data_IF_115451712452
#
_entry.id   IF_115451712452
#
_cell.length_a   1.000
_cell.length_b   1.000
_cell.length_c   1.000
_cell.angle_alpha   90.00
_cell.angle_beta   90.00
_cell.angle_gamma   90.00
#
_symmetry.space_group_name_H-M   'P 1'
#
loop_
_entity.id
_entity.type
_entity.pdbx_description
1 polymer ?
#
# COMPACT_ATOMS: atom_id res chain seq x y z
N UNK A 1 13.62 0.10 2.09
CA UNK A 1 11.62 -0.55 1.90
C UNK A 1 11.41 -0.23 3.66
N UNK A 2 10.18 0.90 3.18
CA UNK A 2 9.20 1.17 4.74
C UNK A 2 8.11 -0.08 4.42
N UNK A 3 7.17 -0.36 3.41
CA UNK A 3 6.39 -1.41 3.50
C UNK A 3 6.44 -1.77 2.45
N UNK A 4 5.94 -3.14 2.52
CA UNK A 4 5.74 -4.19 1.00
C UNK A 4 4.43 -4.03 0.41
N UNK A 5 3.97 -3.98 -0.83
CA UNK A 5 2.57 -4.58 -0.80
C UNK A 5 2.36 -5.29 -2.43
N UNK A 6 1.54 -5.87 -2.58
CA UNK A 6 1.59 -6.78 -3.81
C UNK A 6 1.85 -5.71 -5.13
N UNK A 7 2.29 -6.31 -6.00
CA UNK A 7 2.81 -5.88 -7.04
C UNK A 7 3.76 -6.95 -8.50
N UNK A 8 3.49 -8.21 -7.84
CA UNK A 8 3.84 -9.61 -9.21
C UNK A 8 1.98 -9.77 -9.13
N UNK A 9 2.12 -10.20 -10.76
CA UNK A 9 1.02 -10.58 -10.89
C UNK A 9 -0.55 -10.28 -10.91
N UNK A 10 -0.74 -9.07 -11.02
CA UNK A 10 -1.50 -7.93 -10.78
C UNK A 10 -1.93 -7.56 -12.21
N UNK A 11 -3.73 -8.05 -11.90
CA UNK A 11 -4.43 -7.24 -12.88
C UNK A 11 -4.83 -5.89 -12.55
N UNK A 12 -4.84 -5.50 -13.93
CA UNK A 12 -5.49 -3.64 -13.56
C UNK A 12 -6.44 -3.49 -15.21
N UNK A 13 -6.94 -2.30 -15.23
CA UNK A 13 -7.49 -1.87 -16.57
C UNK A 13 -6.50 -1.43 -17.57
N UNK A 14 -6.91 -1.58 -18.67
CA UNK A 14 -5.91 -0.85 -19.64
C UNK A 14 -7.01 -0.09 -20.62
N UNK A 15 -6.36 1.17 -21.07
CA UNK A 15 -7.35 2.09 -22.22
C UNK A 15 -8.31 0.63 -23.05
N UNK A 16 -9.20 1.03 -23.77
CA UNK A 16 -10.28 0.31 -24.59
C UNK A 16 -10.92 -0.84 -23.75
N UNK A 17 -11.27 -0.77 -22.61
CA UNK A 17 -12.03 -1.38 -21.63
C UNK A 17 -11.56 -2.81 -21.42
N UNK A 18 -10.39 -3.43 -21.79
CA UNK A 18 -9.46 -4.42 -21.22
C UNK A 18 -8.57 -4.81 -20.03
N UNK A 19 -8.42 -5.14 -19.94
CA UNK A 19 -7.28 -5.81 -18.60
C UNK A 19 -6.14 -6.80 -18.93
N UNK A 20 -5.42 -5.99 -17.88
CA UNK A 20 -3.14 -6.63 -17.93
C UNK A 20 -3.09 -7.26 -17.09
N UNK A 21 -2.56 -8.09 -17.00
CA UNK A 21 -1.79 -8.37 -15.86
C UNK A 21 -0.21 -8.42 -16.00
N UNK A 22 0.25 -7.29 -15.45
CA UNK A 22 1.73 -7.02 -14.86
C UNK A 22 2.52 -6.74 -13.47
N UNK A 23 3.59 -6.62 -13.93
CA UNK A 23 4.72 -6.72 -12.34
C UNK A 23 5.31 -5.20 -12.04
N UNK A 24 5.41 -4.65 -11.12
CA UNK A 24 6.53 -3.93 -10.52
C UNK A 24 5.87 -3.03 -9.30
N UNK A 25 6.76 -2.27 -8.73
CA UNK A 25 6.55 -1.48 -7.66
C UNK A 25 5.72 -0.34 -8.09
N UNK A 26 5.37 0.16 -9.25
CA UNK A 26 4.47 1.18 -9.70
C UNK A 26 2.99 0.39 -9.53
N UNK A 27 2.98 -0.85 -9.32
CA UNK A 27 1.50 -1.58 -9.04
C UNK A 27 1.13 -2.07 -7.44
N UNK A 28 2.71 -2.13 -7.23
CA UNK A 28 2.41 -2.04 -5.38
C UNK A 28 1.72 -0.84 -4.55
N UNK A 29 2.74 1.06 -5.54
CA UNK A 29 2.33 2.07 -4.78
C UNK A 29 0.53 2.39 -4.72
N UNK A 30 -0.43 1.76 -5.39
CA UNK A 30 -1.46 2.37 -5.63
C UNK A 30 -2.24 1.30 -4.22
N UNK A 31 -1.89 0.23 -4.17
CA UNK A 31 -2.61 -0.55 -3.28
C UNK A 31 -1.98 0.46 -1.40
N UNK A 32 -0.45 0.82 -1.37
CA UNK A 32 -0.29 1.87 -0.20
C UNK A 32 -0.93 3.01 -0.23
N UNK A 33 -1.32 3.65 -0.92
CA UNK A 33 -2.06 5.04 -1.75
C UNK A 33 -3.80 4.70 -1.31
N UNK A 34 -4.22 3.72 -1.49
CA UNK A 34 -5.40 3.45 -0.94
C UNK A 34 -5.76 3.20 -0.07
N UNK A 35 -5.10 2.09 0.98
CA UNK A 35 -5.22 2.20 2.40
C UNK A 35 -4.63 3.62 3.26
N UNK A 36 -3.81 4.79 2.40
CA UNK A 36 -3.71 6.05 3.38
C UNK A 36 -4.74 6.89 2.96
N UNK A 37 -5.57 6.95 1.69
CA UNK A 37 -6.83 7.17 1.60
C UNK A 37 -8.27 6.77 2.50
N UNK A 38 -8.46 5.59 2.94
CA UNK A 38 -9.54 5.44 3.46
C UNK A 38 -8.87 5.54 5.13
N UNK A 39 -7.52 5.69 5.58
CA UNK A 39 -7.03 6.27 7.09
C UNK A 39 -7.04 8.08 6.81
N UNK A 40 -7.37 8.30 5.93
CA UNK A 40 -7.43 9.45 6.03
C UNK A 40 -9.10 10.29 5.73
N UNK A 41 -9.61 9.21 5.27
CA UNK A 41 -11.38 9.29 5.30
C UNK A 41 -11.90 8.82 6.64
N UNK A 42 -11.55 8.01 7.55
CA UNK A 42 -11.77 7.70 8.83
C UNK A 42 -11.26 8.20 9.90
N UNK A 43 -9.93 9.09 9.43
CA UNK A 43 -9.55 10.08 10.34
C UNK A 43 -8.59 11.33 10.00
N UNK A 44 -9.79 12.24 9.87
CA UNK A 44 -9.47 13.31 8.63
C UNK A 44 -8.61 14.48 9.40
N UNK A 45 -8.54 14.33 10.69
CA UNK A 45 -7.76 15.44 11.52
C UNK A 45 -5.94 15.05 11.52
N UNK A 46 -5.92 13.40 11.37
CA UNK A 46 -4.79 13.06 11.03
C UNK A 46 -3.49 13.35 9.74
N UNK A 47 -2.61 13.51 10.65
CA UNK A 47 -1.67 14.61 9.98
C UNK A 47 -0.36 13.34 8.69
N UNK A 48 -0.08 13.87 7.56
CA UNK A 48 0.96 13.05 7.40
C UNK A 48 1.68 11.58 7.73
N UNK A 49 2.24 11.97 8.75
CA UNK A 49 3.08 11.41 9.46
C UNK A 49 2.28 10.32 10.62
N UNK A 50 1.23 10.52 11.07
CA UNK A 50 0.35 9.86 11.66
C UNK A 50 -0.29 8.45 10.90
N UNK A 51 -0.33 9.11 9.78
CA UNK A 51 -1.01 7.69 8.83
C UNK A 51 0.37 7.34 8.27
N UNK A 52 1.48 7.67 7.70
CA UNK A 52 2.91 7.11 7.53
C UNK A 52 3.32 5.84 8.88
N UNK A 53 3.18 6.51 10.56
CA UNK A 53 3.19 5.36 11.12
C UNK A 53 2.25 4.22 11.67
N UNK A 54 1.19 4.40 11.63
CA UNK A 54 0.30 3.67 11.61
C UNK A 54 0.36 2.62 10.36
N UNK A 55 0.29 2.73 9.51
CA UNK A 55 0.46 1.47 8.24
C UNK A 55 2.00 0.82 8.76
N UNK A 56 3.02 1.73 9.23
CA UNK A 56 4.38 1.02 9.08
C UNK A 56 4.27 0.28 10.47
N UNK A 57 3.73 0.65 11.20
CA UNK A 57 3.70 -0.22 12.94
C UNK A 57 2.73 -1.42 12.86
N UNK A 58 1.46 -1.57 11.94
CA UNK A 58 0.63 -2.32 11.78
C UNK A 58 0.82 -3.24 10.43
N UNK A 59 1.85 -3.20 9.70
CA UNK A 59 2.39 -3.68 8.64
C UNK A 59 2.78 -5.17 8.81
N UNK A 60 2.52 -6.25 8.22
CA UNK A 60 3.18 -7.60 8.55
C UNK A 60 4.67 -7.70 8.78
N UNK A 61 4.96 -8.28 9.48
CA UNK A 61 6.94 -8.10 9.48
C UNK A 61 7.22 -9.88 8.82
N UNK A 62 8.08 -9.45 7.61
CA UNK A 62 9.10 -10.75 6.96
C UNK A 62 8.95 -11.86 8.21
N UNK A 63 9.42 -11.59 8.97
CA UNK A 63 10.57 -12.07 10.47
C UNK A 63 9.54 -11.92 11.45
N UNK A 64 9.83 -12.86 12.30
CA UNK A 64 9.27 -13.20 13.59
C UNK A 64 10.56 -12.52 14.39
N UNK A 65 10.53 -10.99 14.99
CA UNK A 65 11.09 -10.60 15.78
C UNK A 65 10.71 -9.01 16.32
N UNK A 66 11.22 -8.47 17.25
CA UNK A 66 10.76 -7.12 17.58
C UNK A 66 11.19 -5.98 16.94
N UNK A 67 11.07 -5.07 16.63
CA UNK A 67 11.55 -3.98 16.22
C UNK A 67 12.68 -3.32 16.64
N UNK A 68 13.77 -3.14 15.77
CA UNK A 68 15.15 -2.63 15.93
C UNK A 68 14.98 -0.98 15.71
#
# INVERSE_FOLDING_TARGET
VKVAAPGVDMLSTVPGHGQCTDNGTSFSAPYVSGLAAVLKSLHHDWNPMQIRTVIEQTAQRTERGPNK
#
